data_IF_505709916466
#
_entry.id   IF_505709916466
#
_cell.length_a   1.000
_cell.length_b   1.000
_cell.length_c   1.000
_cell.angle_alpha   90.00
_cell.angle_beta   90.00
_cell.angle_gamma   90.00
#
_symmetry.space_group_name_H-M   'P 1'
#
loop_
_entity.id
_entity.type
_entity.pdbx_description
1 polymer ?
#
# COMPACT_ATOMS: atom_id res chain seq x y z
N UNK A 1 -12.21 5.37 4.47
CA UNK A 1 -13.26 5.39 3.66
C UNK A 1 -14.59 5.03 3.93
N UNK A 2 -15.59 5.65 4.10
CA UNK A 2 -17.08 5.40 4.01
C UNK A 2 -17.48 4.22 3.52
N UNK A 3 -16.98 3.30 2.70
CA UNK A 3 -17.60 2.19 1.78
C UNK A 3 -16.77 1.02 3.00
N UNK A 4 -15.86 1.75 3.79
CA UNK A 4 -15.10 0.09 4.41
C UNK A 4 -16.25 0.39 5.66
N UNK A 5 -16.92 -1.15 5.36
CA UNK A 5 -18.53 -1.53 6.63
C UNK A 5 -17.54 -2.83 7.57
N UNK A 6 -16.18 -2.36 7.98
CA UNK A 6 -15.65 -3.37 8.97
C UNK A 6 -16.11 -2.74 10.51
N UNK A 7 -15.91 -4.03 10.91
CA UNK A 7 -16.38 -3.80 12.45
C UNK A 7 -15.09 -4.64 13.26
N UNK A 8 -15.23 -4.00 14.53
CA UNK A 8 -14.28 -4.52 15.69
C UNK A 8 -14.87 -4.66 16.90
N UNK A 9 -14.87 -5.84 17.98
CA UNK A 9 -15.54 -5.75 19.14
C UNK A 9 -14.28 -4.95 20.14
N UNK A 10 -15.03 -4.18 20.93
CA UNK A 10 -14.86 -3.39 21.69
C UNK A 10 -15.10 -3.43 22.77
N UNK A 11 -15.01 -4.04 24.07
CA UNK A 11 -15.40 -4.04 25.27
C UNK A 11 -17.05 -5.18 25.16
N UNK A 12 -16.78 -5.91 24.55
CA UNK A 12 -18.44 -7.01 24.31
C UNK A 12 -19.02 -6.46 22.98
N UNK A 13 -19.03 -4.62 22.86
CA UNK A 13 -19.62 -4.62 21.70
C UNK A 13 -19.21 -4.18 20.12
N UNK A 14 -20.08 -4.78 19.41
CA UNK A 14 -19.26 -4.45 17.84
C UNK A 14 -19.42 -2.83 17.09
N UNK A 15 -18.33 -2.59 17.10
CA UNK A 15 -18.38 -0.92 16.52
C UNK A 15 -17.93 -0.92 15.69
N UNK A 16 -18.20 -0.19 14.54
CA UNK A 16 -17.68 0.13 13.04
C UNK A 16 -16.08 0.56 13.34
N UNK A 17 -15.17 -0.04 12.10
CA UNK A 17 -13.95 0.58 12.59
C UNK A 17 -13.83 2.02 12.56
N UNK A 18 -12.81 2.41 12.51
CA UNK A 18 -12.70 3.93 12.58
C UNK A 18 -11.44 4.15 11.47
N UNK A 19 -10.33 3.37 11.29
CA UNK A 19 -9.41 3.26 10.77
C UNK A 19 -9.64 2.44 9.14
N UNK A 20 -9.69 3.01 8.27
CA UNK A 20 -9.63 1.73 7.35
C UNK A 20 -8.39 2.43 5.90
N UNK A 21 -7.19 3.30 6.51
CA UNK A 21 -6.40 3.85 5.56
C UNK A 21 -5.09 3.81 6.41
N UNK A 22 -4.20 4.03 5.15
CA UNK A 22 -2.92 3.85 5.66
C UNK A 22 -1.78 4.95 4.48
N UNK A 23 -0.87 5.00 5.40
CA UNK A 23 0.55 5.69 4.86
C UNK A 23 1.24 5.25 3.82
N UNK A 24 2.02 5.92 3.09
CA UNK A 24 2.71 5.24 2.29
C UNK A 24 4.48 5.70 2.99
N UNK A 25 4.67 3.79 3.63
CA UNK A 25 5.91 3.95 4.27
C UNK A 25 7.19 4.73 4.25
N UNK A 26 7.56 4.76 3.05
CA UNK A 26 8.37 5.78 2.20
C UNK A 26 8.43 7.17 2.70
N UNK A 27 7.11 7.46 3.25
CA UNK A 27 7.23 8.77 3.53
C UNK A 27 7.28 9.08 5.28
N UNK A 28 8.56 9.05 5.79
CA UNK A 28 9.24 9.14 7.24
C UNK A 28 8.13 7.92 7.98
N UNK A 29 7.84 6.37 7.20
CA UNK A 29 7.25 5.45 7.58
C UNK A 29 8.60 4.68 8.69
N UNK A 30 8.61 3.28 9.40
CA UNK A 30 9.41 2.89 10.32
C UNK A 30 10.31 1.98 8.86
N UNK A 31 9.75 1.54 8.02
CA UNK A 31 10.70 0.98 6.63
C UNK A 31 11.09 -0.21 7.22
N UNK A 32 9.71 -0.81 7.18
CA UNK A 32 9.87 -2.34 7.48
C UNK A 32 10.30 -3.42 6.36
N UNK A 33 10.95 -4.52 7.22
CA UNK A 33 11.27 -5.65 5.87
C UNK A 33 12.14 -5.25 4.67
N UNK A 34 12.03 -6.15 3.76
CA UNK A 34 12.58 -5.87 2.45
C UNK A 34 12.42 -4.95 1.46
N UNK A 35 11.32 -3.98 1.89
CA UNK A 35 11.30 -2.60 1.61
C UNK A 35 12.70 -1.57 1.73
N UNK A 36 13.35 -1.85 2.56
CA UNK A 36 14.63 -1.16 2.69
C UNK A 36 16.20 -1.87 2.16
N UNK A 37 15.23 -2.31 1.00
CA UNK A 37 16.19 -3.36 0.00
C UNK A 37 17.23 -4.36 0.17
N UNK A 38 17.45 -5.15 -0.05
CA UNK A 38 18.23 -6.39 0.45
C UNK A 38 19.60 -5.78 0.48
N UNK A 39 20.56 -5.50 1.19
CA UNK A 39 21.72 -4.97 0.89
C UNK A 39 22.29 -3.38 1.14
N UNK A 40 21.44 -2.96 1.77
CA UNK A 40 21.18 -1.51 1.79
C UNK A 40 21.89 -0.40 0.52
N UNK A 41 21.13 -1.26 -0.99
CA UNK A 41 21.75 -0.25 -1.64
C UNK A 41 19.82 0.77 -1.53
N UNK A 42 19.91 1.46 -0.74
CA UNK A 42 18.68 2.11 0.02
C UNK A 42 17.77 2.83 -1.26
N UNK A 43 16.11 2.54 -0.86
CA UNK A 43 15.30 3.36 -1.72
C UNK A 43 14.98 4.24 -0.48
N UNK A 44 14.97 5.48 -1.30
CA UNK A 44 14.42 6.97 -0.79
C UNK A 44 13.57 7.06 0.46
N UNK A 45 13.39 7.67 1.77
CA UNK A 45 12.62 7.93 2.53
C UNK A 45 12.59 9.52 2.54
N UNK A 46 11.52 9.68 2.18
CA UNK A 46 11.26 11.17 2.41
C UNK A 46 10.28 11.96 4.03
N UNK A 47 11.58 12.44 4.30
CA UNK A 47 11.24 13.32 5.42
C UNK A 47 10.60 14.68 5.44
N UNK A 48 10.72 14.94 4.21
CA UNK A 48 10.25 16.54 3.82
C UNK A 48 9.64 16.66 2.42
N UNK A 49 8.92 17.26 2.17
CA UNK A 49 8.08 17.66 1.30
C UNK A 49 9.17 18.09 -0.02
N UNK A 50 10.17 18.56 0.21
CA UNK A 50 11.14 19.04 -0.58
C UNK A 50 11.70 18.08 -1.38
N UNK A 51 12.07 16.92 -0.44
CA UNK A 51 13.02 15.60 -0.75
C UNK A 51 12.60 14.73 -1.86
N UNK A 52 11.04 14.91 -2.02
CA UNK A 52 10.24 14.05 -3.32
C UNK A 52 10.47 14.69 -4.45
N UNK A 53 11.93 14.37 -4.92
CA UNK A 53 12.10 14.88 -6.29
C UNK A 53 11.95 13.66 -7.73
N UNK A 54 11.92 12.86 -7.14
CA UNK A 54 12.02 11.22 -7.91
C UNK A 54 11.11 10.45 -7.26
N UNK A 55 9.76 9.85 -7.28
CA UNK A 55 9.57 10.10 -8.84
C UNK A 55 8.68 11.34 -8.92
N UNK A 56 8.89 12.19 -8.06
CA UNK A 56 8.44 13.71 -7.76
C UNK A 56 6.87 13.61 -7.19
N UNK A 57 6.48 15.09 -6.70
CA UNK A 57 5.09 14.72 -5.94
C UNK A 57 4.04 14.69 -5.89
N UNK A 58 3.91 14.71 -7.10
CA UNK A 58 2.88 13.90 -8.50
C UNK A 58 2.86 12.63 -8.91
N UNK A 59 4.33 11.66 -8.65
CA UNK A 59 3.86 10.37 -8.79
C UNK A 59 4.34 9.74 -6.98
N UNK A 60 3.95 10.49 -6.21
CA UNK A 60 4.59 9.74 -5.40
C UNK A 60 2.60 9.64 -4.39
N UNK A 61 2.24 8.65 -4.35
CA UNK A 61 1.33 8.79 -3.27
C UNK A 61 1.51 9.14 -1.64
N UNK A 62 0.50 9.35 -1.21
CA UNK A 62 0.79 9.57 0.52
C UNK A 62 -0.11 8.63 1.02
N UNK A 63 -1.78 8.83 1.33
CA UNK A 63 -2.40 7.85 1.74
C UNK A 63 -3.47 7.04 0.65
N UNK A 64 -3.82 5.37 0.92
CA UNK A 64 -4.96 4.76 0.38
C UNK A 64 -5.66 4.40 1.24
N UNK A 65 -6.70 3.65 0.95
CA UNK A 65 -7.38 2.83 2.05
C UNK A 65 -6.59 1.56 1.70
N UNK A 66 -6.44 1.04 2.83
CA UNK A 66 -6.36 -0.83 3.07
C UNK A 66 -6.97 -1.63 3.82
N UNK A 67 -7.28 -2.86 3.36
CA UNK A 67 -8.21 -3.66 3.81
C UNK A 67 -8.33 -4.13 5.00
N UNK A 68 -9.91 -4.40 5.09
CA UNK A 68 -10.44 -4.40 6.58
C UNK A 68 -9.18 -5.92 6.93
N UNK A 69 -9.09 -6.87 6.22
CA UNK A 69 -8.58 -8.26 6.47
C UNK A 69 -6.73 -8.04 6.51
N UNK A 70 -6.70 -7.47 5.98
CA UNK A 70 -4.82 -6.61 6.20
C UNK A 70 -4.17 -5.69 7.07
N UNK A 71 -5.18 -4.55 7.40
CA UNK A 71 -4.79 -3.62 7.83
C UNK A 71 -4.37 -3.78 9.15
N UNK A 72 -3.06 -3.66 9.70
CA UNK A 72 -2.23 -3.76 10.37
C UNK A 72 -1.56 -2.77 11.60
N UNK A 73 -1.21 -1.38 11.11
CA UNK A 73 -0.52 -0.91 11.76
C UNK A 73 -0.55 0.39 11.37
N UNK A 74 -0.97 1.36 10.12
CA UNK A 74 -1.40 2.31 9.82
C UNK A 74 -0.38 2.76 8.34
N UNK A 75 1.03 1.70 8.25
CA UNK A 75 1.67 2.15 7.22
C UNK A 75 1.54 0.85 6.28
N UNK A 76 1.73 1.28 4.77
CA UNK A 76 1.34 0.43 3.40
C UNK A 76 2.99 0.71 3.08
N UNK A 77 3.33 -0.69 3.30
CA UNK A 77 4.75 -1.13 2.63
C UNK A 77 4.39 -1.77 0.83
N UNK A 78 5.14 -0.86 -0.01
CA UNK A 78 5.82 -1.35 -1.02
C UNK A 78 6.69 -2.23 -1.30
N UNK A 79 6.78 -3.42 -1.44
CA UNK A 79 7.76 -3.89 -1.91
C UNK A 79 8.53 -3.86 -2.83
N UNK A 80 9.98 -3.27 -3.36
CA UNK A 80 10.55 -2.48 -4.11
C UNK A 80 11.53 -3.74 -5.47
N UNK A 81 11.47 -5.00 -4.31
CA UNK A 81 12.49 -5.73 -5.18
C UNK A 81 12.13 -6.34 -6.52
N UNK A 82 11.14 -5.68 -7.43
CA UNK A 82 10.60 -6.16 -8.41
C UNK A 82 11.10 -4.71 -9.18
N UNK A 83 11.69 -3.62 -8.90
CA UNK A 83 11.39 -2.33 -9.31
C UNK A 83 12.71 -2.40 -10.03
N UNK A 84 12.65 -1.90 -11.31
CA UNK A 84 12.18 -1.76 -12.59
C UNK A 84 11.57 -2.49 -13.41
N UNK A 85 12.33 -3.50 -13.31
CA UNK A 85 12.54 -4.35 -14.24
C UNK A 85 12.44 -5.77 -13.68
N UNK A 86 12.06 -6.57 -13.02
CA UNK A 86 12.74 -8.04 -12.20
C UNK A 86 11.00 -8.59 -11.90
N UNK A 87 9.96 -8.19 -12.79
CA UNK A 87 8.76 -8.40 -12.35
C UNK A 87 8.86 -9.96 -11.17
N UNK A 88 8.98 -11.04 -11.81
CA UNK A 88 9.17 -11.94 -11.47
C UNK A 88 9.43 -11.94 -9.99
N UNK A 89 9.72 -10.39 -9.07
CA UNK A 89 10.33 -10.61 -7.70
C UNK A 89 8.95 -9.57 -7.50
N UNK A 90 7.59 -9.71 -7.91
CA UNK A 90 6.77 -9.22 -6.51
C UNK A 90 6.02 -9.76 -5.78
N UNK A 91 5.90 -8.73 -4.98
CA UNK A 91 4.97 -9.08 -3.69
C UNK A 91 4.36 -7.87 -3.25
N UNK A 92 3.17 -8.74 -2.78
CA UNK A 92 1.93 -7.84 -1.86
C UNK A 92 2.01 -7.90 -0.48
N UNK A 93 2.67 -6.96 -0.01
CA UNK A 93 2.92 -6.85 1.60
C UNK A 93 1.78 -7.21 2.14
N UNK A 94 1.13 -5.37 2.37
CA UNK A 94 -0.01 -4.93 2.54
C UNK A 94 -1.10 -4.78 1.04
N UNK A 95 -2.55 -5.05 1.28
CA UNK A 95 -3.55 -5.05 0.42
C UNK A 95 -4.36 -3.76 0.46
N UNK A 96 -4.16 -3.62 -0.63
CA UNK A 96 -4.72 -2.19 -0.64
C UNK A 96 -6.63 -2.38 -1.12
N UNK A 97 -7.17 -1.47 -0.19
CA UNK A 97 -9.02 -1.86 -0.27
C UNK A 97 -9.39 -1.32 -1.79
N UNK A 98 -10.29 -2.36 -1.87
CA UNK A 98 -10.91 -2.58 -3.28
C UNK A 98 -12.50 -2.20 -3.18
N UNK A 99 -12.66 -1.57 -2.25
CA UNK A 99 -14.60 -1.12 -2.19
C UNK A 99 -15.33 -0.39 -3.17
N UNK A 100 -14.26 0.46 -4.10
CA UNK A 100 -14.78 1.35 -5.07
C UNK A 100 -15.20 0.53 -6.61
N UNK A 101 -15.76 -0.49 -6.15
CA UNK A 101 -15.66 -1.65 -7.84
C UNK A 101 -14.64 -1.80 -8.30
N UNK A 102 -14.14 -2.71 -7.44
CA UNK A 102 -12.24 -3.29 -7.52
C UNK A 102 -11.16 -2.24 -7.79
N UNK A 103 -11.38 -1.50 -7.22
CA UNK A 103 -10.43 0.19 -7.02
C UNK A 103 -10.26 0.73 -6.21
N UNK A 104 -9.10 1.00 -5.93
CA UNK A 104 -8.22 1.74 -4.73
C UNK A 104 -8.34 3.48 -4.40
N UNK A 105 -8.37 4.18 -4.21
CA UNK A 105 -8.63 5.62 -3.73
C UNK A 105 -6.75 5.53 -3.39
N UNK A 106 -6.33 6.47 -4.19
CA UNK A 106 -4.79 7.11 -3.69
C UNK A 106 -4.76 8.55 -3.53
N UNK A 107 -3.97 9.35 -2.65
CA UNK A 107 -3.80 10.69 -2.24
C UNK A 107 -1.81 10.72 -2.96
N UNK A 108 -1.86 11.81 -3.18
CA UNK A 108 -0.60 12.40 -4.17
C UNK A 108 -0.48 13.15 -3.22
N UNK A 109 1.91 13.46 -2.90
CA UNK A 109 2.14 14.67 -2.39
C UNK A 109 2.29 15.99 -3.14
N UNK A 110 1.73 15.89 -4.15
CA UNK A 110 1.06 17.33 -4.77
C UNK A 110 -0.23 17.56 -4.72
N UNK A 111 -1.42 16.98 -3.73
CA UNK A 111 -2.58 17.44 -2.80
C UNK A 111 -3.45 16.18 -3.83
N UNK A 112 -3.59 16.25 -5.06
CA UNK A 112 -4.31 15.46 -6.14
C UNK A 112 -4.65 14.20 -5.54
N UNK A 113 -5.69 13.01 -6.29
CA UNK A 113 -6.14 11.67 -6.10
C UNK A 113 -6.45 11.32 -7.57
N UNK A 114 -6.08 10.03 -7.42
CA UNK A 114 -6.27 8.92 -8.28
C UNK A 114 -7.42 8.06 -8.03
N UNK A 115 -8.46 7.67 -8.84
CA UNK A 115 -8.58 5.73 -8.50
C UNK A 115 -8.29 5.12 -9.15
N UNK A 116 -7.50 4.16 -9.00
CA UNK A 116 -6.95 3.06 -8.96
C UNK A 116 -7.69 1.79 -9.45
N UNK A 117 -8.23 1.55 -11.00
CA UNK A 117 -8.93 -0.24 -10.54
C UNK A 117 -8.29 -1.43 -10.76
N UNK A 118 -7.59 -1.70 -10.47
CA UNK A 118 -6.63 -3.89 -9.81
C UNK A 118 -7.35 -4.10 -11.24
N UNK A 119 -6.56 -4.39 -11.30
CA UNK A 119 -6.21 -5.14 -12.65
C UNK A 119 -5.64 -6.90 -12.27
N UNK A 120 -5.11 -7.10 -11.55
CA UNK A 120 -4.97 -8.71 -11.07
C UNK A 120 -5.57 -8.84 -10.15
N UNK A 121 -5.55 -10.49 -9.94
CA UNK A 121 -6.79 -10.72 -8.79
C UNK A 121 -6.22 -11.38 -7.84
N UNK A 122 -5.05 -11.40 -8.03
CA UNK A 122 -4.12 -11.80 -6.41
C UNK A 122 -4.31 -10.24 -5.98
N UNK A 123 -4.56 -9.03 -6.28
CA UNK A 123 -4.53 -7.60 -5.78
C UNK A 123 -5.83 -7.39 -5.06
N UNK A 124 -7.09 -8.34 -5.63
CA UNK A 124 -8.30 -8.33 -4.79
C UNK A 124 -8.47 -9.72 -4.70
N UNK A 125 -8.16 -10.61 -3.45
CA UNK A 125 -8.68 -11.87 -3.18
C UNK A 125 -10.02 -11.97 -2.32
N UNK A 126 -10.50 -12.76 -1.88
CA UNK A 126 -11.69 -13.14 -1.16
C UNK A 126 -11.59 -12.26 0.14
N UNK A 127 -12.37 -11.31 0.49
CA UNK A 127 -12.43 -11.01 1.56
C UNK A 127 -12.72 -11.74 2.87
N UNK A 128 -11.54 -11.99 3.86
CA UNK A 128 -12.12 -12.71 5.00
C UNK A 128 -12.75 -11.74 6.45
N UNK A 129 -13.85 -11.56 5.95
CA UNK A 129 -14.68 -10.71 7.33
C UNK A 129 -14.21 -11.23 9.00
N UNK A 130 -13.56 -10.58 9.38
CA UNK A 130 -13.11 -10.55 10.90
C UNK A 130 -11.92 -11.79 10.97
N UNK A 131 -11.51 -12.09 9.98
CA UNK A 131 -10.19 -12.80 9.89
C UNK A 131 -9.37 -12.13 9.64
N UNK A 132 -7.97 -12.35 9.29
CA UNK A 132 -6.49 -12.24 9.11
C UNK A 132 -5.95 -12.21 7.22
N UNK A 133 -5.98 -12.28 6.48
CA UNK A 133 -5.41 -12.63 5.31
C UNK A 133 -3.49 -13.03 5.49
N UNK A 134 -3.15 -13.61 4.90
CA UNK A 134 -1.50 -13.92 4.84
C UNK A 134 -1.32 -12.76 4.24
N UNK A 135 -0.34 -11.93 4.75
CA UNK A 135 0.26 -11.14 4.20
C UNK A 135 1.74 -11.51 3.63
N UNK A 136 2.71 -10.51 2.97
CA UNK A 136 4.10 -10.55 2.34
C UNK A 136 4.17 -11.93 1.75
N UNK A 137 3.35 -12.06 0.70
CA UNK A 137 3.08 -13.21 -0.15
C UNK A 137 3.74 -12.68 -1.39
N UNK A 138 4.40 -14.00 -2.42
CA UNK A 138 4.75 -13.65 -3.93
C UNK A 138 4.05 -13.21 -4.47
N UNK A 139 3.54 -11.65 -5.49
CA UNK A 139 3.06 -11.86 -6.41
C UNK A 139 3.51 -11.91 -8.19
N UNK A 140 4.09 -12.48 -8.24
CA UNK A 140 5.39 -12.44 -9.42
C UNK A 140 4.40 -12.08 -10.59
N UNK A 141 4.62 -10.96 -11.61
CA UNK A 141 4.06 -10.50 -12.77
C UNK A 141 3.34 -9.27 -12.30
N UNK A 142 2.57 -9.06 -10.95
CA UNK A 142 1.13 -8.27 -10.89
C UNK A 142 1.90 -6.73 -10.98
N UNK A 143 1.08 -6.64 -12.32
CA UNK A 143 0.62 -5.36 -12.60
C UNK A 143 0.14 -3.94 -11.80
N UNK A 144 -0.30 -4.01 -10.52
CA UNK A 144 -0.87 -3.22 -9.84
C UNK A 144 0.26 -3.19 -9.17
N UNK A 145 0.78 -4.50 -7.93
CA UNK A 145 2.29 -4.10 -7.72
C UNK A 145 3.61 -3.42 -8.60
N UNK A 146 3.30 -3.42 -9.54
CA UNK A 146 4.48 -2.55 -10.30
C UNK A 146 4.06 -0.85 -10.50
N UNK A 147 2.60 -0.71 -10.56
CA UNK A 147 1.66 0.64 -10.48
C UNK A 147 2.21 1.24 -9.24
N UNK A 148 2.09 0.79 -7.60
CA UNK A 148 2.33 1.33 -6.89
C UNK A 148 3.90 1.04 -6.85
N UNK A 149 4.56 0.06 -7.35
CA UNK A 149 6.23 0.47 -7.49
C UNK A 149 6.42 1.97 -8.12
N UNK A 150 5.80 2.05 -9.03
CA UNK A 150 6.17 3.39 -9.43
C UNK A 150 6.08 4.97 -9.16
N UNK A 151 5.00 4.79 -8.11
CA UNK A 151 4.23 5.22 -7.26
C UNK A 151 5.08 5.49 -6.17
N UNK A 152 6.09 5.14 -5.49
CA UNK A 152 6.00 4.78 -4.06
C UNK A 152 7.37 5.68 -3.77
N UNK A 153 8.58 5.24 -3.81
CA UNK A 153 9.81 5.56 -4.36
C UNK A 153 10.62 5.01 -5.30
N UNK A 154 11.81 6.06 -5.51
CA UNK A 154 13.34 5.71 -6.09
C UNK A 154 14.41 5.23 -5.39
N UNK A 155 15.81 4.49 -5.64
CA UNK A 155 16.99 4.38 -5.54
C UNK A 155 17.38 5.90 -5.06
N UNK A 156 18.40 6.02 -3.86
CA UNK A 156 18.62 7.59 -3.70
C UNK A 156 20.31 7.11 -4.36
#
# INVERSE_FOLDING_TARGET
CPADKSACKVRGQVLPRVRSMAMNMWLNGPGWGTARGENGKGWRKFFKLDAITDPGPSNTFVFLDEREDSINDGTFVVAMEGWPDKPSLHKMIDYPASYHNAAGGFSFADGHSEIKKWQDSRTIPTLKRGGALALNVPSPNNRDVAWMQDRATRPD
#
